data_IF_753014595377
#
_entry.id   IF_753014595377
#
_cell.length_a   1.000
_cell.length_b   1.000
_cell.length_c   1.000
_cell.angle_alpha   90.00
_cell.angle_beta   90.00
_cell.angle_gamma   90.00
#
_symmetry.space_group_name_H-M   'P 1'
#
loop_
_entity.id
_entity.type
_entity.pdbx_description
1 polymer ?
#
# COMPACT_ATOMS: atom_id res chain seq x y z
N UNK A 1 -7.67 18.60 0.48
CA UNK A 1 -5.71 18.81 0.26
C UNK A 1 -5.96 17.40 -0.24
N UNK A 2 -4.97 17.36 -1.30
CA UNK A 2 -4.92 15.54 -2.13
C UNK A 2 -3.79 14.65 -1.25
N UNK A 3 -3.97 13.61 -1.63
CA UNK A 3 -2.88 12.53 -0.98
C UNK A 3 -3.01 12.09 -2.43
N UNK A 4 -1.50 12.19 -2.75
CA UNK A 4 -1.39 10.81 -3.90
C UNK A 4 -0.15 9.35 -2.76
N UNK A 5 -0.68 8.41 -3.74
CA UNK A 5 -0.02 7.16 -3.36
C UNK A 5 0.91 6.65 -4.05
N UNK A 6 2.16 6.45 -3.83
CA UNK A 6 2.59 6.05 -5.23
C UNK A 6 3.54 4.45 -4.79
N UNK A 7 2.97 3.71 -5.01
CA UNK A 7 3.17 2.10 -4.96
C UNK A 7 2.64 1.45 -5.74
N UNK A 8 2.77 -0.07 -4.90
CA UNK A 8 2.54 -1.34 -5.40
C UNK A 8 1.01 -1.46 -5.20
N UNK A 9 0.59 -2.01 -6.51
CA UNK A 9 -0.83 -2.93 -6.18
C UNK A 9 -0.57 -4.31 -6.78
N UNK A 10 -0.83 -5.58 -6.21
CA UNK A 10 -1.02 -6.50 -6.39
C UNK A 10 -2.05 -7.73 -6.04
N UNK A 11 -2.31 -8.77 -7.04
CA UNK A 11 -3.10 -9.43 -6.39
C UNK A 11 -2.24 -10.41 -5.63
N UNK A 12 -3.00 -10.57 -4.13
CA UNK A 12 -2.38 -11.33 -3.48
C UNK A 12 -3.45 -13.12 -3.08
N UNK A 13 -2.58 -13.84 -3.99
CA UNK A 13 -2.92 -15.18 -3.99
C UNK A 13 -2.63 -15.92 -2.64
N UNK A 14 -3.86 -16.25 -2.26
CA UNK A 14 -3.17 -17.31 -0.85
C UNK A 14 -3.53 -18.92 -1.08
N UNK A 15 -2.63 -19.52 -0.53
CA UNK A 15 -2.26 -20.84 -0.69
C UNK A 15 -2.35 -21.46 0.76
N UNK A 16 -3.05 -22.28 1.55
CA UNK A 16 -2.60 -23.10 2.41
C UNK A 16 -1.77 -24.63 2.30
N UNK A 17 -0.87 -24.92 2.68
CA UNK A 17 -0.15 -26.40 2.86
C UNK A 17 0.19 -26.91 4.47
N UNK A 18 0.19 -28.19 4.61
CA UNK A 18 0.74 -28.61 5.56
C UNK A 18 1.78 -28.57 6.09
N UNK A 19 2.72 -28.25 5.17
CA UNK A 19 4.54 -28.53 5.47
C UNK A 19 5.33 -27.08 4.23
N UNK A 20 6.38 -27.08 4.51
CA UNK A 20 6.80 -26.54 3.31
C UNK A 20 7.17 -26.98 2.48
N UNK A 21 7.57 -27.11 1.19
CA UNK A 21 8.68 -28.14 0.60
C UNK A 21 10.13 -27.69 0.77
N UNK A 22 10.77 -29.45 1.16
CA UNK A 22 12.11 -29.08 0.92
C UNK A 22 13.11 -28.73 -0.21
N UNK A 23 14.12 -28.75 -0.55
CA UNK A 23 15.16 -28.41 -1.50
C UNK A 23 14.63 -29.86 -2.18
N UNK A 24 14.16 -29.55 -3.18
CA UNK A 24 13.79 -30.80 -4.67
C UNK A 24 12.51 -31.76 -4.18
N UNK A 25 11.99 -31.10 -2.94
CA UNK A 25 10.20 -32.09 -2.46
C UNK A 25 9.53 -31.38 -3.61
N UNK A 26 8.69 -32.10 -3.83
CA UNK A 26 6.95 -31.65 -4.07
C UNK A 26 6.41 -31.22 -3.08
N UNK A 27 5.25 -30.31 -2.78
CA UNK A 27 4.67 -29.65 -1.85
C UNK A 27 3.24 -30.03 -2.51
N UNK A 28 2.21 -30.22 -2.20
CA UNK A 28 0.56 -30.10 -2.32
C UNK A 28 0.08 -28.72 -1.75
N UNK A 29 -0.58 -27.77 -2.18
CA UNK A 29 -0.85 -26.51 -1.72
C UNK A 29 -2.74 -26.53 -1.97
N UNK A 30 -3.36 -25.94 -1.13
CA UNK A 30 -4.67 -25.59 -1.41
C UNK A 30 -5.38 -24.01 -1.69
N UNK A 31 -5.88 -23.72 -2.65
CA UNK A 31 -6.24 -22.40 -3.08
C UNK A 31 -6.92 -21.98 -2.29
N UNK A 32 -6.72 -20.63 -1.82
CA UNK A 32 -7.66 -19.56 -0.94
C UNK A 32 -8.34 -18.45 -2.01
N UNK A 33 -9.39 -17.77 -1.27
CA UNK A 33 -9.65 -16.75 -2.26
C UNK A 33 -8.67 -15.85 -2.39
N UNK A 34 -8.40 -14.85 -3.49
CA UNK A 34 -7.52 -14.16 -3.71
C UNK A 34 -7.87 -12.44 -3.67
N UNK A 35 -7.07 -11.95 -2.90
CA UNK A 35 -7.44 -10.25 -2.75
C UNK A 35 -6.39 -9.47 -3.06
N UNK A 36 -6.75 -7.97 -3.37
CA UNK A 36 -6.16 -7.19 -3.90
C UNK A 36 -5.03 -6.60 -2.09
N UNK A 37 -3.72 -6.55 -2.93
CA UNK A 37 -2.94 -6.11 -1.67
C UNK A 37 -2.07 -5.38 -2.39
N UNK A 38 -0.54 -5.17 -1.50
CA UNK A 38 0.06 -3.92 -1.54
C UNK A 38 0.22 -2.96 -0.34
N UNK A 39 1.17 -2.70 0.21
CA UNK A 39 1.22 -1.63 1.35
C UNK A 39 0.75 -0.44 1.56
N UNK A 40 1.27 0.57 0.14
CA UNK A 40 1.04 1.52 -0.28
C UNK A 40 -0.50 1.78 -0.71
N UNK A 41 -1.23 0.59 -1.54
CA UNK A 41 -2.48 0.28 -2.07
C UNK A 41 -3.31 0.49 -1.29
N UNK A 42 -3.23 -0.42 0.45
CA UNK A 42 -3.90 -0.77 1.23
C UNK A 42 -3.99 0.64 2.20
N UNK A 43 -2.83 2.11 1.98
CA UNK A 43 -3.46 3.18 2.76
C UNK A 43 -3.91 3.78 1.97
N UNK A 44 -3.78 3.40 0.29
CA UNK A 44 -4.75 4.00 0.16
C UNK A 44 -6.01 4.40 0.36
N UNK A 45 -6.62 3.18 0.53
CA UNK A 45 -7.82 2.68 0.46
C UNK A 45 -8.75 3.08 2.24
N UNK A 46 -7.83 2.75 2.94
CA UNK A 46 -7.86 3.20 4.41
C UNK A 46 -7.81 4.69 4.40
N UNK A 47 -7.01 6.07 3.64
CA UNK A 47 -6.91 7.17 3.59
C UNK A 47 -8.77 7.43 2.82
N UNK A 48 -8.72 7.06 2.01
CA UNK A 48 -10.17 6.92 1.04
C UNK A 48 -11.22 6.92 2.44
N UNK A 49 -11.30 5.65 3.03
CA UNK A 49 -12.46 5.73 3.89
C UNK A 49 -12.27 6.44 5.08
N UNK A 50 -11.53 6.93 5.23
CA UNK A 50 -11.25 8.28 6.36
C UNK A 50 -11.81 9.62 5.82
N UNK A 51 -12.42 9.69 4.65
CA UNK A 51 -12.70 10.81 3.91
C UNK A 51 -11.54 11.39 3.23
N UNK A 52 -11.07 10.77 3.11
CA UNK A 52 -9.58 11.81 2.43
C UNK A 52 -9.24 11.64 0.96
N UNK A 53 -9.08 12.76 0.21
CA UNK A 53 -9.20 12.83 -1.26
C UNK A 53 -7.87 12.45 -1.78
N UNK A 54 -8.32 11.00 -2.31
CA UNK A 54 -6.64 10.31 -2.10
C UNK A 54 -6.93 10.02 -4.03
N UNK A 55 -5.53 9.87 -4.56
CA UNK A 55 -5.01 9.81 -5.88
C UNK A 55 -4.04 8.57 -5.89
N UNK A 56 -3.91 7.38 -6.80
CA UNK A 56 -3.30 6.66 -6.42
C UNK A 56 -2.55 6.08 -7.85
N UNK A 57 -0.97 6.15 -7.95
CA UNK A 57 -0.08 6.32 -8.85
C UNK A 57 0.62 4.55 -9.08
N UNK A 58 0.52 3.86 -10.34
CA UNK A 58 1.23 2.57 -9.72
C UNK A 58 1.99 2.45 -11.71
N UNK A 59 2.71 1.40 -12.06
CA UNK A 59 2.83 1.02 -13.25
C UNK A 59 2.63 -0.52 -13.27
N UNK A 60 1.55 -0.50 -13.87
CA UNK A 60 1.08 -2.09 -14.49
C UNK A 60 0.83 -2.15 -16.21
N UNK A 61 0.86 -3.77 -15.95
CA UNK A 61 0.70 -3.84 -17.86
C UNK A 61 -0.64 -4.06 -17.97
N UNK A 62 -1.27 -3.87 -18.98
CA UNK A 62 -2.78 -3.62 -19.88
C UNK A 62 -3.42 -5.56 -19.65
N UNK A 63 -2.94 -6.17 -18.49
CA UNK A 63 -3.46 -7.48 -18.80
C UNK A 63 -4.86 -7.13 -17.80
N UNK A 64 -5.82 -8.40 -17.71
CA UNK A 64 -7.29 -8.30 -16.97
C UNK A 64 -7.35 -8.38 -15.84
N UNK A 65 -5.86 -8.81 -15.09
CA UNK A 65 -5.62 -8.36 -13.71
C UNK A 65 -5.64 -7.30 -12.93
N UNK A 66 -4.51 -6.74 -13.99
CA UNK A 66 -4.32 -4.94 -13.55
C UNK A 66 -5.62 -4.15 -13.76
N UNK A 67 -6.98 -4.86 -14.92
CA UNK A 67 -7.43 -4.17 -14.91
C UNK A 67 -8.34 -4.01 -13.73
N UNK A 68 -8.98 -5.18 -12.84
CA UNK A 68 -9.22 -5.68 -11.91
C UNK A 68 -8.85 -4.89 -10.71
N UNK A 69 -7.62 -4.93 -10.58
CA UNK A 69 -6.66 -4.35 -9.69
C UNK A 69 -7.15 -2.84 -9.26
N UNK A 70 -6.91 -2.23 -10.96
CA UNK A 70 -7.62 -0.89 -10.99
C UNK A 70 -9.10 -0.47 -10.15
N UNK A 71 -9.98 -1.32 -10.99
CA UNK A 71 -11.06 -1.55 -10.90
C UNK A 71 -11.27 -1.43 -9.20
N UNK A 72 -11.13 -2.43 -8.33
CA UNK A 72 -10.98 -2.49 -6.99
C UNK A 72 -10.83 -1.13 -6.13
N UNK A 73 -9.36 -0.38 -6.68
CA UNK A 73 -9.05 1.02 -6.06
C UNK A 73 -10.17 1.29 -6.40
N UNK A 74 -10.74 1.90 -7.32
CA UNK A 74 -11.76 2.79 -7.68
C UNK A 74 -13.35 2.38 -7.09
N UNK A 75 -13.39 1.12 -6.90
CA UNK A 75 -14.53 0.82 -5.87
C UNK A 75 -14.45 1.07 -4.86
N UNK A 76 -12.96 1.81 -3.91
CA UNK A 76 -12.66 2.29 -2.93
C UNK A 76 -12.16 3.49 -2.68
N UNK A 77 -12.92 4.37 -3.81
CA UNK A 77 -12.97 5.91 -3.80
C UNK A 77 -11.27 6.37 -3.70
N UNK A 78 -10.68 5.19 -4.33
CA UNK A 78 -9.08 5.97 -4.62
C UNK A 78 -9.16 6.32 -6.15
N UNK A 79 -8.88 7.75 -6.59
CA UNK A 79 -8.51 8.06 -7.95
C UNK A 79 -7.72 7.19 -8.43
N UNK A 80 -7.88 7.14 -9.88
CA UNK A 80 -6.67 6.24 -10.69
C UNK A 80 -6.68 7.05 -11.86
N UNK A 81 -6.48 7.85 -12.52
CA UNK A 81 -6.43 9.01 -13.28
C UNK A 81 -4.96 9.21 -13.63
N UNK A 82 -4.02 8.73 -12.66
CA UNK A 82 -2.72 8.85 -12.98
C UNK A 82 -1.94 7.15 -12.95
N UNK A 83 -2.84 6.22 -12.95
CA UNK A 83 -2.37 4.98 -12.86
C UNK A 83 -1.25 4.90 -14.48
N UNK A 84 -0.29 3.96 -14.76
CA UNK A 84 0.44 4.44 -15.91
C UNK A 84 0.84 2.78 -16.13
N UNK A 85 0.63 2.66 -17.56
CA UNK A 85 0.81 1.31 -18.27
C UNK A 85 1.81 0.85 -19.00
N UNK A 86 2.75 -0.20 -18.93
CA UNK A 86 3.95 -0.44 -20.01
C UNK A 86 3.65 -2.15 -19.79
N UNK A 87 3.31 -2.38 -21.66
CA UNK A 87 3.29 -4.19 -21.91
C UNK A 87 4.23 -5.18 -21.42
N UNK A 88 5.90 -4.48 -20.94
CA UNK A 88 6.78 -4.99 -20.99
C UNK A 88 7.16 -5.53 -19.11
N UNK A 89 6.20 -4.99 -18.56
CA UNK A 89 5.90 -5.52 -17.28
C UNK A 89 5.26 -6.92 -16.59
N UNK A 90 5.60 -7.61 -15.93
CA UNK A 90 4.84 -8.69 -15.44
C UNK A 90 3.89 -8.26 -14.48
N UNK A 91 2.37 -9.40 -14.80
CA UNK A 91 1.36 -9.57 -13.72
C UNK A 91 2.09 -9.18 -12.25
N UNK A 92 1.49 -8.23 -11.55
CA UNK A 92 1.55 -7.64 -9.84
C UNK A 92 0.78 -8.51 -9.39
N UNK A 93 1.33 -9.96 -9.14
CA UNK A 93 0.89 -11.25 -7.75
C UNK A 93 1.87 -11.00 -6.69
N UNK A 94 1.17 -11.48 -5.34
CA UNK A 94 1.83 -12.00 -4.61
C UNK A 94 1.51 -13.91 -4.04
N UNK A 95 2.08 -14.35 -3.94
CA UNK A 95 1.94 -16.02 -3.75
C UNK A 95 2.19 -15.79 -2.57
N UNK A 96 1.34 -16.05 -1.47
CA UNK A 96 0.97 -15.99 -0.23
C UNK A 96 1.29 -17.44 0.37
N UNK A 97 1.88 -18.15 1.32
CA UNK A 97 1.59 -19.68 1.50
C UNK A 97 1.67 -19.62 3.51
N UNK A 98 0.21 -19.70 3.76
CA UNK A 98 -0.04 -20.25 4.93
C UNK A 98 0.85 -21.62 5.18
N UNK A 99 1.47 -21.85 6.23
CA UNK A 99 2.14 -23.17 6.54
C UNK A 99 2.67 -22.94 8.13
N UNK A 100 2.03 -23.90 8.56
CA UNK A 100 2.52 -24.00 10.49
C UNK A 100 2.34 -22.59 11.39
N UNK A 101 1.22 -22.00 10.47
CA UNK A 101 1.02 -20.98 11.70
C UNK A 101 1.54 -19.17 11.05
N UNK A 102 2.86 -19.53 10.47
CA UNK A 102 3.56 -18.69 9.54
C UNK A 102 3.08 -18.35 8.31
N UNK A 103 3.61 -16.99 7.31
CA UNK A 103 3.73 -17.19 6.37
C UNK A 103 4.61 -16.78 5.37
N UNK A 104 4.83 -17.26 4.16
CA UNK A 104 5.87 -16.85 3.01
C UNK A 104 5.24 -16.37 1.80
N UNK A 105 6.07 -15.15 1.76
CA UNK A 105 5.72 -14.52 0.39
C UNK A 105 6.36 -14.53 -0.37
N UNK A 106 6.15 -14.91 -1.41
CA UNK A 106 6.58 -14.42 -3.31
C UNK A 106 6.42 -13.54 -3.96
N UNK A 107 6.69 -12.72 -3.89
CA UNK A 107 6.35 -11.59 -4.60
C UNK A 107 7.20 -11.75 -6.06
N UNK A 108 6.35 -11.71 -7.10
CA UNK A 108 7.02 -11.60 -8.70
C UNK A 108 7.88 -10.17 -8.91
N UNK A 109 8.67 -10.74 -9.53
CA UNK A 109 9.79 -9.25 -10.04
C UNK A 109 9.06 -8.57 -10.93
N UNK A 110 8.90 -7.71 -10.31
CA UNK A 110 7.92 -6.05 -11.24
C UNK A 110 9.10 -5.73 -12.05
N UNK A 111 10.16 -5.97 -12.36
CA UNK A 111 11.20 -5.28 -12.97
C UNK A 111 11.73 -3.53 -12.72
N UNK A 112 12.63 -2.85 -13.47
CA UNK A 112 13.07 -1.86 -12.69
C UNK A 112 12.98 -0.67 -13.75
N UNK A 113 11.84 -0.80 -15.01
CA UNK A 113 11.29 0.50 -15.37
C UNK A 113 11.16 1.85 -15.15
N UNK A 114 11.79 3.02 -15.61
CA UNK A 114 11.19 4.06 -14.91
C UNK A 114 9.46 3.97 -15.55
N UNK A 115 9.46 4.80 -14.31
CA UNK A 115 7.49 5.59 -14.28
C UNK A 115 8.21 6.80 -14.93
N UNK A 116 7.72 6.91 -16.06
CA UNK A 116 7.49 8.41 -16.53
C UNK A 116 5.74 9.13 -16.37
N UNK A 117 6.27 9.90 -15.68
CA UNK A 117 5.26 10.66 -15.52
C UNK A 117 4.52 11.64 -16.21
N UNK A 118 3.55 11.77 -16.68
CA UNK A 118 3.00 12.75 -18.05
C UNK A 118 2.64 14.27 -17.33
N UNK A 119 2.66 14.80 -18.27
CA UNK A 119 2.72 16.29 -17.64
C UNK A 119 1.70 16.85 -16.82
N UNK A 120 0.53 16.21 -17.05
CA UNK A 120 -0.87 16.44 -16.17
C UNK A 120 -0.05 15.87 -15.03
N UNK A 121 -0.06 14.63 -14.74
CA UNK A 121 0.38 13.82 -13.66
C UNK A 121 1.56 14.64 -12.74
N UNK A 122 2.48 15.03 -13.30
CA UNK A 122 3.27 16.03 -12.70
C UNK A 122 2.97 17.11 -11.95
N UNK A 123 1.71 18.03 -13.14
CA UNK A 123 1.34 19.55 -12.97
C UNK A 123 0.27 18.86 -11.71
N UNK A 124 -0.38 18.03 -11.11
CA UNK A 124 -1.21 17.86 -10.14
C UNK A 124 -0.42 17.45 -8.94
N UNK A 125 0.74 16.48 -9.15
CA UNK A 125 1.46 16.35 -8.11
C UNK A 125 2.36 17.66 -7.72
N UNK A 126 2.53 18.15 -8.36
CA UNK A 126 3.12 19.80 -8.48
C UNK A 126 2.20 21.02 -7.50
N UNK A 127 0.81 20.40 -7.30
CA UNK A 127 -0.14 21.25 -6.35
C UNK A 127 0.13 20.92 -4.83
N UNK A 128 0.01 21.74 -4.27
CA UNK A 128 0.17 21.75 -2.67
C UNK A 128 -0.59 20.29 -1.50
N UNK A 129 0.07 19.52 -1.30
CA UNK A 129 -0.73 18.41 -0.36
C UNK A 129 0.43 17.45 0.00
N UNK A 130 0.26 16.10 0.20
CA UNK A 130 1.01 14.85 0.26
C UNK A 130 1.21 13.71 -0.59
N UNK A 131 2.36 13.36 -0.24
CA UNK A 131 2.80 12.23 -1.29
C UNK A 131 3.47 11.28 -0.36
N UNK A 132 2.49 9.75 0.00
CA UNK A 132 2.95 8.78 0.53
C UNK A 132 3.36 7.99 -0.36
N UNK A 133 5.02 7.50 -0.23
CA UNK A 133 5.44 6.17 -1.06
C UNK A 133 6.46 5.73 -0.50
N UNK A 134 7.35 4.58 -1.45
CA UNK A 134 8.32 4.08 -1.15
C UNK A 134 9.30 4.65 -1.65
N UNK A 135 10.84 4.89 -0.72
CA UNK A 135 12.37 4.71 -1.20
C UNK A 135 12.11 4.63 -3.05
N UNK A 136 11.84 2.99 -2.80
CA UNK A 136 12.43 2.27 -4.10
C UNK A 136 11.20 2.26 -5.59
N UNK A 137 9.82 2.92 -4.83
CA UNK A 137 9.23 3.33 -6.16
C UNK A 137 9.36 5.31 -6.33
N UNK A 138 9.71 5.86 -5.01
CA UNK A 138 10.57 7.47 -6.15
C UNK A 138 11.85 6.97 -6.78
N UNK A 139 12.75 6.67 -6.62
CA UNK A 139 13.65 6.20 -7.26
C UNK A 139 13.56 5.93 -8.95
N UNK A 140 11.97 5.16 -9.09
CA UNK A 140 11.97 5.18 -10.84
C UNK A 140 10.79 5.91 -11.15
N UNK A 141 10.87 7.45 -10.62
CA UNK A 141 9.40 8.47 -10.64
C UNK A 141 10.71 9.46 -12.00
N UNK A 142 9.89 9.38 -12.96
CA UNK A 142 10.76 10.67 -13.96
C UNK A 142 9.80 11.33 -14.62
N UNK A 143 10.07 12.35 -14.88
CA UNK A 143 9.53 12.99 -16.05
C UNK A 143 10.05 13.92 -17.20
N UNK A 144 9.70 14.34 -18.29
CA UNK A 144 10.66 15.42 -19.27
C UNK A 144 9.92 16.49 -18.80
N UNK A 145 10.95 18.15 -18.55
CA UNK A 145 10.33 19.60 -18.33
C UNK A 145 11.48 20.12 -19.80
N UNK A 146 10.90 20.31 -20.87
CA UNK A 146 11.60 21.78 -21.69
C UNK A 146 12.78 20.66 -22.07
N UNK A 147 13.01 19.06 -22.32
CA UNK A 147 13.74 18.42 -22.85
C UNK A 147 14.71 18.07 -21.75
N UNK A 148 14.45 18.31 -20.72
CA UNK A 148 15.27 17.47 -19.73
C UNK A 148 14.89 16.39 -19.15
N UNK A 149 15.51 15.78 -18.39
CA UNK A 149 15.05 14.66 -17.70
C UNK A 149 14.90 15.40 -16.03
N UNK A 150 13.65 15.19 -15.49
CA UNK A 150 13.82 15.73 -13.68
C UNK A 150 13.79 14.03 -13.19
N UNK A 151 14.12 13.69 -12.25
CA UNK A 151 14.43 12.22 -11.94
C UNK A 151 14.51 12.01 -10.82
N UNK A 152 14.13 10.96 -9.74
CA UNK A 152 14.66 10.86 -8.06
C UNK A 152 14.84 11.68 -7.36
N UNK A 153 15.64 12.18 -6.51
CA UNK A 153 15.63 13.33 -5.50
C UNK A 153 15.46 14.73 -5.98
N UNK A 154 16.00 14.50 -7.70
CA UNK A 154 15.61 16.14 -8.21
C UNK A 154 14.55 16.59 -7.91
N UNK A 155 13.32 15.26 -8.81
CA UNK A 155 11.75 14.91 -8.79
C UNK A 155 11.70 15.50 -7.06
N UNK A 156 11.55 14.98 -6.30
CA UNK A 156 11.17 14.87 -5.26
C UNK A 156 11.45 16.26 -4.43
N UNK A 157 12.96 17.00 -4.12
CA UNK A 157 12.54 18.18 -4.25
C UNK A 157 12.03 19.41 -5.32
N UNK A 158 11.98 19.25 -6.42
CA UNK A 158 10.79 19.74 -6.82
C UNK A 158 9.43 19.71 -6.72
N UNK A 159 8.70 18.71 -6.47
CA UNK A 159 7.45 18.61 -5.52
C UNK A 159 7.67 19.31 -4.17
N UNK A 160 8.55 19.45 -3.50
CA UNK A 160 8.33 19.74 -2.07
C UNK A 160 8.52 21.10 -2.38
N UNK A 161 9.34 21.89 -3.21
CA UNK A 161 9.60 22.93 -3.39
C UNK A 161 8.21 23.76 -3.87
N UNK A 162 7.28 22.54 -4.72
CA UNK A 162 6.11 23.19 -5.16
C UNK A 162 4.71 22.50 -4.01
N UNK A 163 5.45 22.67 -2.85
CA UNK A 163 4.35 22.30 -1.26
C UNK A 163 4.10 20.90 -1.16
N UNK A 164 4.66 20.20 -2.18
CA UNK A 164 4.32 18.59 -1.35
C UNK A 164 5.13 18.31 -0.65
N UNK A 165 3.91 17.23 0.58
CA UNK A 165 5.26 17.16 1.84
C UNK A 165 5.29 15.09 1.29
N UNK A 166 6.31 14.85 1.58
CA UNK A 166 6.58 13.67 1.04
C UNK A 166 6.85 13.05 2.28
N UNK A 167 5.79 12.04 2.49
CA UNK A 167 6.24 10.77 3.54
C UNK A 167 6.85 9.54 2.80
N UNK A 168 7.65 9.00 3.32
CA UNK A 168 8.40 7.64 2.71
C UNK A 168 8.48 6.53 3.61
N UNK A 169 7.56 5.47 3.89
CA UNK A 169 7.82 3.78 4.70
C UNK A 169 9.06 3.62 3.96
N UNK A 170 9.67 2.73 4.73
CA UNK A 170 11.23 1.85 4.52
C UNK A 170 10.50 0.93 4.82
N UNK A 171 10.08 -0.33 3.77
CA UNK A 171 10.17 -1.91 3.27
C UNK A 171 11.83 -2.40 3.94
N UNK A 172 11.96 -3.56 4.88
CA UNK A 172 12.79 -4.02 5.42
C UNK A 172 13.94 -3.01 5.51
N UNK A 173 14.28 -3.59 6.76
CA UNK A 173 15.85 -2.98 6.83
C UNK A 173 16.98 -3.55 6.13
N UNK A 174 16.85 -4.30 5.68
CA UNK A 174 18.00 -5.15 4.60
C UNK A 174 17.91 -4.52 2.81
N UNK A 175 16.89 -4.30 2.77
CA UNK A 175 16.93 -3.32 1.15
C UNK A 175 17.21 -1.91 1.47
N UNK A 176 17.26 -1.02 2.68
CA UNK A 176 17.59 0.16 3.04
C UNK A 176 19.12 0.35 3.22
N UNK A 177 19.70 -0.46 3.27
CA UNK A 177 21.24 -0.57 3.90
C UNK A 177 21.87 -0.78 2.43
N UNK A 178 21.64 -1.20 1.59
CA UNK A 178 21.99 -1.29 0.29
C UNK A 178 22.13 -0.34 -0.88
N UNK A 179 20.60 0.54 -0.55
CA UNK A 179 20.08 1.89 -1.46
C UNK A 179 20.75 3.04 -0.38
N UNK A 180 21.07 3.02 0.88
CA UNK A 180 21.63 4.69 1.26
C UNK A 180 22.93 3.93 2.21
N UNK A 181 24.37 4.31 1.66
CA UNK A 181 25.10 3.76 2.92
C UNK A 181 25.49 4.97 4.21
N UNK A 182 24.62 6.11 3.75
CA UNK A 182 24.84 7.78 4.41
C UNK A 182 23.61 7.68 5.41
N UNK A 183 22.98 6.53 5.62
CA UNK A 183 21.63 7.31 6.70
C UNK A 183 22.02 6.97 8.14
N UNK A 184 21.81 7.89 8.92
CA UNK A 184 22.10 8.09 9.97
C UNK A 184 21.06 7.29 11.41
N UNK A 185 20.14 6.88 11.14
CA UNK A 185 19.18 6.70 11.19
C UNK A 185 18.71 5.48 12.66
N UNK A 186 17.88 5.43 13.11
CA UNK A 186 18.17 4.16 14.40
C UNK A 186 17.84 2.89 13.84
N UNK A 187 18.16 1.76 14.10
CA UNK A 187 17.83 0.54 13.74
C UNK A 187 16.43 0.24 13.83
N UNK A 188 15.14 -0.02 13.40
CA UNK A 188 14.11 -0.35 13.48
C UNK A 188 14.40 -1.87 14.11
N UNK A 189 13.85 -2.15 15.42
CA UNK A 189 13.65 -3.14 16.20
C UNK A 189 12.97 -5.04 15.82
N UNK A 190 14.10 -5.29 15.39
CA UNK A 190 13.23 -6.45 14.49
C UNK A 190 12.10 -7.63 15.06
N UNK A 191 11.59 -7.06 16.02
CA UNK A 191 9.92 -7.96 16.61
C UNK A 191 8.78 -6.98 16.21
N UNK A 192 8.13 -7.43 15.34
CA UNK A 192 6.97 -7.46 15.32
C UNK A 192 6.11 -9.04 14.55
N UNK A 193 6.02 -9.58 15.66
CA UNK A 193 4.90 -10.80 15.70
C UNK A 193 3.89 -10.07 15.08
N UNK A 194 3.08 -11.04 13.89
CA UNK A 194 1.69 -10.67 13.06
C UNK A 194 0.94 -11.85 13.90
N UNK A 195 0.28 -11.90 15.02
CA UNK A 195 -0.52 -12.50 15.49
C UNK A 195 -1.84 -11.35 15.35
N UNK A 196 -2.87 -11.70 14.52
CA UNK A 196 -4.52 -11.68 14.72
C UNK A 196 -4.75 -10.16 15.93
N UNK A 197 -4.41 -9.11 15.27
CA UNK A 197 -4.88 -7.73 16.16
C UNK A 197 -5.07 -6.78 15.03
N UNK A 198 -6.45 -5.65 15.35
CA UNK A 198 -6.35 -5.04 14.71
C UNK A 198 -5.63 -3.60 13.64
N UNK A 199 -6.44 -3.36 12.62
CA UNK A 199 -5.19 -2.69 11.83
C UNK A 199 -4.26 -1.73 12.38
N UNK A 200 -3.38 -1.37 12.05
CA UNK A 200 -1.98 -1.04 12.01
C UNK A 200 -2.32 0.52 11.12
N UNK A 201 -3.27 0.80 10.70
CA UNK A 201 -4.18 1.98 10.24
C UNK A 201 -3.98 3.20 10.97
N UNK A 202 -3.89 2.57 12.46
CA UNK A 202 -4.40 3.95 13.22
C UNK A 202 -3.26 4.99 13.48
N UNK A 203 -1.76 4.32 12.92
CA UNK A 203 -0.55 5.02 13.78
C UNK A 203 -0.28 5.76 12.57
N UNK A 204 -0.47 5.52 11.68
CA UNK A 204 -0.30 6.10 10.28
C UNK A 204 -1.08 7.18 9.63
N UNK A 205 -2.42 7.30 10.69
CA UNK A 205 -3.43 7.90 10.35
C UNK A 205 -3.61 9.23 11.35
N UNK A 206 -2.80 8.74 12.69
CA UNK A 206 -2.07 9.65 13.26
C UNK A 206 -1.56 10.82 12.78
N UNK A 207 -0.95 10.53 11.99
CA UNK A 207 0.56 11.43 11.26
C UNK A 207 0.01 12.17 10.38
N UNK A 208 -1.46 11.63 9.13
CA UNK A 208 -1.70 12.00 8.36
C UNK A 208 -3.04 12.82 9.56
N UNK A 209 -3.31 12.86 10.30
CA UNK A 209 -4.46 13.72 10.93
C UNK A 209 -3.81 14.89 11.89
N UNK A 210 -2.27 14.26 12.62
CA UNK A 210 -1.72 16.04 13.63
C UNK A 210 -1.44 16.44 12.38
N UNK A 211 -1.73 16.30 11.33
CA UNK A 211 -0.50 17.40 9.82
C UNK A 211 -1.70 18.57 9.60
N UNK A 212 -3.11 17.67 9.74
CA UNK A 212 -4.44 18.64 9.16
C UNK A 212 -4.70 19.14 10.76
N UNK A 213 -4.25 18.91 12.09
CA UNK A 213 -5.15 19.86 13.52
C UNK A 213 -4.22 20.70 13.36
N UNK A 214 -3.67 21.57 12.60
CA UNK A 214 -3.14 22.43 12.88
C UNK A 214 -4.04 24.56 12.24
N UNK A 215 -5.40 23.60 12.03
CA UNK A 215 -6.16 24.71 11.59
C UNK A 215 -7.36 24.59 12.95
N UNK A 216 -7.77 25.50 13.90
CA UNK A 216 -8.43 25.44 14.97
C UNK A 216 -9.90 24.60 14.68
N UNK A 217 -9.57 23.68 15.56
CA UNK A 217 -11.44 23.28 15.83
C UNK A 217 -11.20 22.54 17.11
N UNK A 218 -11.15 23.48 18.15
CA UNK A 218 -11.86 22.94 19.15
C UNK A 218 -13.11 22.61 19.77
N UNK A 219 -12.89 21.11 20.48
CA UNK A 219 -14.46 20.71 20.75
C UNK A 219 -14.65 19.04 20.48
N UNK A 220 -14.03 18.57 19.90
CA UNK A 220 -14.37 17.28 19.46
C UNK A 220 -13.76 16.10 20.25
N UNK A 221 -13.34 15.95 21.28
CA UNK A 221 -12.85 14.98 22.01
C UNK A 221 -13.36 14.90 23.49
N UNK A 222 -14.53 14.17 23.85
CA UNK A 222 -14.85 13.45 25.42
C UNK A 222 -14.75 12.11 24.78
N UNK A 223 -14.13 11.35 25.87
CA UNK A 223 -13.74 9.49 25.97
C UNK A 223 -15.09 8.62 26.00
N UNK A 224 -14.79 7.66 25.30
CA UNK A 224 -15.74 6.84 25.13
C UNK A 224 -15.65 5.96 27.06
N UNK A 225 -16.47 5.35 27.55
CA UNK A 225 -16.35 4.73 28.56
C UNK A 225 -17.29 3.77 28.33
N UNK A 226 -16.65 2.53 28.41
CA UNK A 226 -17.51 1.16 27.77
C UNK A 226 -18.66 0.98 28.90
N UNK A 227 -19.88 1.10 28.89
CA UNK A 227 -20.73 0.32 29.22
C UNK A 227 -22.25 0.20 28.15
N UNK A 228 -23.05 -0.75 27.26
CA UNK A 228 -24.28 -1.18 26.41
C UNK A 228 -25.07 -0.94 26.40
N UNK A 229 -26.29 -0.85 25.67
CA UNK A 229 -26.25 -1.97 25.13
C UNK A 229 -26.79 -1.51 23.65
N UNK A 230 -26.82 -2.66 22.60
CA UNK A 230 -26.99 -2.61 21.07
C UNK A 230 -28.20 -1.37 20.20
N UNK A 231 -28.11 -0.89 18.89
CA UNK A 231 -29.06 -0.61 18.27
C UNK A 231 -28.36 0.46 17.24
N UNK A 232 -28.21 0.63 15.71
CA UNK A 232 -28.37 -0.53 14.92
C UNK A 232 -27.36 0.08 13.80
N UNK A 233 -26.60 -0.41 12.94
CA UNK A 233 -25.83 -0.40 11.66
C UNK A 233 -26.24 -1.25 10.52
N UNK A 234 -26.81 -1.18 9.42
CA UNK A 234 -27.28 -2.57 8.79
C UNK A 234 -26.04 -2.90 7.90
N UNK A 235 -25.90 -4.13 8.23
CA UNK A 235 -25.14 -4.95 7.27
C UNK A 235 -25.78 -4.59 5.72
N UNK A 236 -24.27 -4.75 4.81
CA UNK A 236 -24.00 -5.09 3.70
C UNK A 236 -23.15 -6.10 3.95
N UNK A 237 -23.39 -7.45 3.29
CA UNK A 237 -22.74 -8.71 4.17
C UNK A 237 -21.82 -8.79 3.45
N UNK A 238 -20.68 -9.48 4.30
CA UNK A 238 -19.99 -10.22 3.73
C UNK A 238 -20.36 -11.95 3.74
N UNK A 239 -20.10 -12.75 3.42
CA UNK A 239 -20.32 -14.33 3.21
C UNK A 239 -19.82 -14.56 4.62
N UNK A 240 -20.71 -14.88 5.73
CA UNK A 240 -19.96 -15.42 6.38
C UNK A 240 -20.44 -17.01 6.61
N UNK A 241 -19.09 -17.87 6.17
CA UNK A 241 -19.02 -19.25 5.56
C UNK A 241 -17.90 -20.29 6.03
N UNK A 242 -17.69 -21.45 7.11
CA UNK A 242 -17.02 -21.87 7.25
C UNK A 242 -15.70 -21.31 8.16
N UNK A 243 -16.58 -21.76 9.46
CA UNK A 243 -15.74 -21.91 11.20
C UNK A 243 -16.36 -22.41 11.91
N UNK A 244 -16.56 -23.34 12.05
CA UNK A 244 -17.22 -24.14 13.06
C UNK A 244 -17.11 -26.18 12.84
N UNK A 245 -15.82 -26.45 13.19
CA UNK A 245 -15.63 -27.32 13.42
C UNK A 245 -14.26 -27.53 13.53
N UNK A 246 -13.51 -27.00 14.94
CA UNK A 246 -12.17 -27.58 15.72
C UNK A 246 -11.99 -26.95 17.15
N UNK A 247 -13.35 -27.80 17.87
CA UNK A 247 -13.02 -27.52 19.06
C UNK A 247 -14.35 -28.79 19.26
N UNK A 248 -13.62 -30.00 19.46
CA UNK A 248 -14.05 -30.78 20.53
C UNK A 248 -13.15 -32.37 20.11
N UNK A 249 -12.44 -32.96 20.91
CA UNK A 249 -11.57 -33.69 21.22
C UNK A 249 -10.34 -34.02 20.94
#
# INVERSE_FOLDING_TARGET
MTAFFIGDVALDEYYTADRWPGRADKGMVTEMPAEAGGSIANAAVVHAALGGATEFISLLNDSPLSRRLVADLRANDVGVAHMLTDPAIPESRNLIFLVDGEHIVLTVEMGQQPMWLPAATLAALRAPGFLYTTLYRARRLHCRIGGEVLAQARLLADLRAHGRRTISTSMSAAAARRICPIWPGPKPSSSIRWAFAPPLGMTICRLLAAGCARHDCHGWFAPWQATGPRQAMARRSFAPGVIRSMWST
#
